data_IF_520117367671
#
_entry.id   IF_520117367671
#
_cell.length_a   1.000
_cell.length_b   1.000
_cell.length_c   1.000
_cell.angle_alpha   90.00
_cell.angle_beta   90.00
_cell.angle_gamma   90.00
#
_symmetry.space_group_name_H-M   'P 1'
#
loop_
_entity.id
_entity.type
_entity.pdbx_description
1 polymer ?
#
# COMPACT_ATOMS: atom_id res chain seq x y z
N UNK A 1 -22.51 23.35 -12.55
CA UNK A 1 -22.32 23.82 -13.72
C UNK A 1 -20.51 23.26 -14.51
N UNK A 2 -19.63 22.59 -13.49
CA UNK A 2 -18.28 22.53 -13.70
C UNK A 2 -18.20 21.29 -14.63
N UNK A 3 -19.40 20.13 -14.34
CA UNK A 3 -19.15 18.88 -15.21
C UNK A 3 -18.91 18.55 -16.72
N UNK A 4 -20.19 19.75 -17.24
CA UNK A 4 -19.78 19.81 -19.01
C UNK A 4 -18.60 20.20 -19.42
N UNK A 5 -18.01 21.44 -19.03
CA UNK A 5 -16.88 21.95 -19.15
C UNK A 5 -15.81 21.03 -19.59
N UNK A 6 -15.81 20.03 -18.56
CA UNK A 6 -14.76 19.34 -18.52
C UNK A 6 -14.36 18.20 -19.74
N UNK A 7 -16.02 17.56 -20.01
CA UNK A 7 -16.48 16.38 -21.38
C UNK A 7 -16.50 17.35 -22.69
N UNK A 8 -16.91 18.60 -22.92
CA UNK A 8 -17.07 19.33 -23.96
C UNK A 8 -15.35 19.53 -24.17
N UNK A 9 -14.12 20.29 -23.05
CA UNK A 9 -12.97 20.33 -23.68
C UNK A 9 -12.21 19.20 -24.04
N UNK A 10 -12.22 17.73 -23.96
CA UNK A 10 -11.99 16.45 -24.21
C UNK A 10 -12.42 16.37 -25.77
N UNK A 11 -13.73 16.34 -25.97
CA UNK A 11 -14.13 16.01 -27.77
C UNK A 11 -14.01 16.89 -28.09
N UNK A 12 -13.20 18.47 -27.62
CA UNK A 12 -12.76 19.26 -28.84
C UNK A 12 -11.29 18.78 -29.24
N UNK A 13 -10.99 18.15 -28.22
CA UNK A 13 -8.86 18.22 -28.48
C UNK A 13 -9.12 16.41 -29.35
N UNK A 14 -10.46 15.55 -28.86
CA UNK A 14 -10.13 14.62 -29.44
C UNK A 14 -10.27 14.87 -31.15
N UNK A 15 -11.55 15.55 -31.33
CA UNK A 15 -12.27 16.33 -32.79
C UNK A 15 -11.00 16.49 -33.24
N UNK A 16 -10.06 17.35 -32.45
CA UNK A 16 -9.31 18.59 -33.27
C UNK A 16 -7.87 17.34 -33.88
N UNK A 17 -7.69 16.01 -33.33
CA UNK A 17 -6.83 14.92 -33.48
C UNK A 17 -7.04 14.22 -34.54
N UNK A 18 -8.75 14.32 -35.19
CA UNK A 18 -9.14 13.49 -36.34
C UNK A 18 -9.11 14.15 -37.91
N UNK A 19 -9.26 16.14 -37.40
CA UNK A 19 -9.05 16.71 -38.62
C UNK A 19 -7.54 16.89 -38.57
N UNK A 20 -6.55 16.18 -39.59
CA UNK A 20 -5.27 16.91 -39.22
C UNK A 20 -4.86 18.12 -40.13
N UNK A 21 -4.25 18.64 -39.34
CA UNK A 21 -3.27 19.68 -39.94
C UNK A 21 -1.96 19.39 -39.60
N UNK A 22 -1.24 19.23 -40.32
CA UNK A 22 -0.03 19.22 -40.48
C UNK A 22 0.48 20.97 -39.65
N UNK A 23 1.42 20.81 -38.80
CA UNK A 23 2.21 22.03 -38.51
C UNK A 23 1.80 22.21 -37.37
N UNK A 24 2.52 21.24 -36.22
CA UNK A 24 2.35 21.52 -34.57
C UNK A 24 3.87 22.50 -34.42
N UNK A 25 3.67 23.85 -33.83
CA UNK A 25 4.84 24.45 -33.72
C UNK A 25 5.31 24.39 -32.82
N UNK A 26 6.42 24.65 -32.42
CA UNK A 26 7.35 24.31 -30.34
C UNK A 26 6.91 25.26 -29.86
N UNK A 27 5.86 25.83 -29.92
CA UNK A 27 5.36 26.41 -28.61
C UNK A 27 4.32 25.64 -28.21
N UNK A 28 3.23 25.05 -29.17
CA UNK A 28 2.17 24.19 -28.87
C UNK A 28 2.60 23.12 -27.52
N UNK A 29 3.83 22.97 -27.50
CA UNK A 29 4.38 21.76 -26.59
C UNK A 29 4.34 22.16 -25.47
N UNK A 30 4.94 23.22 -25.50
CA UNK A 30 5.53 24.08 -23.89
C UNK A 30 4.47 24.50 -23.69
N UNK A 31 3.21 25.05 -23.83
CA UNK A 31 1.88 25.03 -23.57
C UNK A 31 1.06 24.22 -22.83
N UNK A 32 1.41 22.91 -23.45
CA UNK A 32 0.82 21.40 -23.00
C UNK A 32 1.73 21.36 -21.69
N UNK A 33 2.91 21.13 -21.75
CA UNK A 33 3.26 21.29 -20.34
C UNK A 33 3.53 22.22 -19.69
N UNK A 34 3.22 22.99 -19.37
CA UNK A 34 2.92 24.24 -18.51
C UNK A 34 1.25 24.23 -18.20
N UNK A 35 0.46 23.47 -19.10
CA UNK A 35 -1.26 22.73 -18.37
C UNK A 35 -0.73 22.15 -17.65
N UNK A 36 -0.24 20.93 -17.59
CA UNK A 36 0.56 19.99 -16.80
C UNK A 36 1.17 20.12 -15.52
N UNK A 37 1.75 20.86 -15.58
CA UNK A 37 2.24 21.08 -14.65
C UNK A 37 1.75 21.87 -13.42
N UNK A 38 0.69 22.78 -14.08
CA UNK A 38 -0.10 23.48 -13.16
C UNK A 38 -1.52 22.62 -12.85
N UNK A 39 -1.59 21.47 -13.21
CA UNK A 39 -2.74 20.64 -13.07
C UNK A 39 -2.32 19.78 -11.68
N UNK A 40 -0.93 19.57 -12.00
CA UNK A 40 0.19 19.28 -10.75
C UNK A 40 0.07 19.57 -9.45
N UNK A 41 0.28 20.79 -9.84
CA UNK A 41 -0.03 21.82 -8.75
C UNK A 41 -0.74 21.85 -7.80
N UNK A 42 -1.82 22.11 -9.05
CA UNK A 42 -3.76 21.96 -8.04
C UNK A 42 -3.48 21.00 -7.11
N UNK A 43 -3.33 19.40 -7.70
CA UNK A 43 -3.55 18.05 -7.40
C UNK A 43 -2.85 18.32 -5.81
N UNK A 44 -1.53 18.61 -5.70
CA UNK A 44 -0.89 18.39 -4.87
C UNK A 44 -1.08 19.45 -3.78
N UNK A 45 -1.80 20.48 -3.47
CA UNK A 45 -2.70 21.44 -3.05
C UNK A 45 -3.47 20.59 -2.64
N UNK A 46 -4.43 19.97 -3.12
CA UNK A 46 -5.12 19.53 -2.45
C UNK A 46 -5.09 18.22 -1.49
N UNK A 47 -3.80 17.52 -1.94
CA UNK A 47 -3.47 16.07 -1.10
C UNK A 47 -2.81 17.24 -0.01
N UNK A 48 -2.37 17.85 0.09
CA UNK A 48 -1.78 18.64 1.12
C UNK A 48 -2.68 19.04 2.28
N UNK A 49 -3.74 19.52 1.49
CA UNK A 49 -4.83 20.21 2.31
C UNK A 49 -5.52 19.19 3.11
N UNK A 50 -5.40 18.30 2.75
CA UNK A 50 -6.18 16.87 3.39
C UNK A 50 -5.18 16.30 4.26
N UNK A 51 -3.92 16.40 4.42
CA UNK A 51 -3.11 15.73 4.92
C UNK A 51 -3.12 16.65 6.54
N UNK A 52 -2.52 18.45 5.91
CA UNK A 52 -2.84 18.75 7.39
C UNK A 52 -4.22 18.79 8.13
N UNK A 53 -5.09 19.20 7.38
CA UNK A 53 -6.76 18.55 8.03
C UNK A 53 -7.01 17.65 9.05
N UNK A 54 -6.03 16.13 8.70
CA UNK A 54 -6.23 15.09 8.93
C UNK A 54 -5.14 15.07 10.52
N UNK A 55 -4.36 15.91 10.45
CA UNK A 55 -3.40 15.90 11.49
C UNK A 55 -3.90 16.90 12.40
N UNK A 56 -4.71 17.91 11.75
CA UNK A 56 -5.05 19.30 12.58
C UNK A 56 -6.05 18.11 13.64
N UNK A 57 -7.17 17.43 12.89
CA UNK A 57 -8.40 16.64 13.94
C UNK A 57 -8.21 15.14 14.53
N UNK A 58 -6.64 15.15 14.10
CA UNK A 58 -6.42 13.42 14.67
C UNK A 58 -5.23 13.49 15.47
N UNK A 59 -4.48 14.11 15.00
CA UNK A 59 -3.16 13.79 15.76
C UNK A 59 -2.28 14.86 16.82
N UNK A 60 -3.40 15.95 17.44
CA UNK A 60 -2.91 16.98 18.07
C UNK A 60 -2.35 15.65 19.69
N UNK A 61 -0.94 15.55 19.74
CA UNK A 61 -0.33 15.11 21.03
C UNK A 61 1.21 14.40 20.08
N UNK A 62 0.89 14.68 18.93
CA UNK A 62 2.47 13.57 18.16
C UNK A 62 2.77 15.71 17.41
N UNK A 63 3.96 15.30 18.25
CA UNK A 63 4.45 16.69 18.03
C UNK A 63 5.51 16.72 16.82
N UNK A 64 6.34 15.05 16.56
CA UNK A 64 6.77 15.02 15.52
C UNK A 64 6.57 14.95 14.28
N UNK A 65 4.91 14.17 13.90
CA UNK A 65 4.36 13.85 13.22
C UNK A 65 4.01 15.47 12.60
N UNK A 66 3.33 16.77 13.66
CA UNK A 66 3.29 17.46 13.16
C UNK A 66 4.37 18.36 12.63
N UNK A 67 5.50 18.13 12.87
CA UNK A 67 6.71 19.18 12.58
C UNK A 67 7.15 18.72 11.24
N UNK A 68 6.73 16.96 10.76
CA UNK A 68 6.65 16.34 9.34
C UNK A 68 5.40 17.42 8.68
N UNK A 69 4.50 17.61 9.00
CA UNK A 69 3.90 18.11 7.96
C UNK A 69 4.12 19.64 7.91
N UNK A 70 4.41 20.16 8.90
CA UNK A 70 4.88 21.57 8.85
C UNK A 70 6.06 21.79 7.47
N UNK A 71 7.35 20.95 7.68
CA UNK A 71 8.28 20.63 6.64
C UNK A 71 7.62 20.57 5.13
N UNK A 72 6.54 19.62 4.71
CA UNK A 72 6.09 19.13 3.94
C UNK A 72 5.64 20.70 3.17
N UNK A 73 4.39 20.82 4.09
CA UNK A 73 3.84 22.21 3.84
C UNK A 73 4.55 23.90 3.26
N UNK A 74 5.98 23.61 4.06
CA UNK A 74 7.09 24.69 3.97
C UNK A 74 7.78 24.06 2.23
N UNK A 75 7.66 22.79 1.92
CA UNK A 75 8.32 22.63 0.76
C UNK A 75 7.52 22.88 -0.17
N UNK A 76 6.32 22.62 -0.06
CA UNK A 76 5.27 22.95 -0.71
C UNK A 76 4.86 24.71 -1.12
N UNK A 77 4.79 25.06 -0.20
CA UNK A 77 5.17 26.65 -0.70
C UNK A 77 6.69 27.06 -2.12
N UNK A 78 7.96 26.20 -1.22
CA UNK A 78 8.95 26.62 -2.10
C UNK A 78 8.69 25.82 -3.57
N UNK A 79 8.40 25.01 -3.95
CA UNK A 79 8.15 25.09 -5.28
C UNK A 79 7.19 25.66 -6.21
N UNK A 80 5.84 25.94 -5.49
CA UNK A 80 4.93 26.91 -6.01
C UNK A 80 5.53 28.16 -6.17
N UNK A 81 6.59 28.56 -5.40
CA UNK A 81 7.17 29.42 -5.71
C UNK A 81 7.83 30.02 -6.84
N UNK A 82 8.79 28.66 -7.09
CA UNK A 82 9.91 28.83 -8.14
C UNK A 82 8.73 28.31 -9.40
N UNK A 83 8.08 27.83 -9.42
CA UNK A 83 6.78 27.02 -10.76
C UNK A 83 5.80 28.97 -10.28
N UNK A 84 6.21 29.92 -10.25
CA UNK A 84 5.16 31.09 -10.48
C UNK A 84 4.57 31.35 -11.77
N UNK A 85 5.18 31.24 -13.09
CA UNK A 85 5.28 31.74 -13.91
C UNK A 85 3.88 31.09 -14.65
N UNK A 86 3.33 29.46 -14.22
CA UNK A 86 2.75 28.40 -14.51
C UNK A 86 1.25 28.25 -14.15
N UNK A 87 1.35 29.28 -13.03
CA UNK A 87 0.00 29.40 -12.51
C UNK A 87 -0.43 30.75 -12.67
N UNK A 88 -2.24 30.91 -12.95
CA UNK A 88 -2.44 32.56 -12.61
C UNK A 88 -1.94 32.64 -11.16
N UNK A 89 -2.01 34.39 -11.50
CA UNK A 89 -1.61 35.48 -10.60
C UNK A 89 -2.54 35.21 -9.36
N UNK A 90 -3.61 35.19 -9.66
CA UNK A 90 -5.18 34.61 -9.01
C UNK A 90 -4.93 33.69 -7.95
N UNK A 91 -4.64 32.44 -9.03
CA UNK A 91 -4.27 31.01 -8.26
C UNK A 91 -3.27 31.23 -7.29
N UNK A 92 -1.77 31.94 -7.55
CA UNK A 92 -0.83 31.90 -7.15
C UNK A 92 -1.14 32.20 -5.46
N UNK A 93 -1.93 33.69 -5.49
CA UNK A 93 -2.11 34.07 -4.21
C UNK A 93 -3.14 33.37 -3.17
N UNK A 94 -3.90 32.77 -3.81
CA UNK A 94 -5.02 31.67 -3.26
C UNK A 94 -4.27 31.01 -2.57
N UNK A 95 -3.28 29.94 -2.95
CA UNK A 95 -2.41 28.79 -2.87
C UNK A 95 -1.59 29.46 -2.03
N UNK A 96 -1.14 30.16 -2.34
CA UNK A 96 0.12 31.00 -1.21
C UNK A 96 -0.34 31.33 0.14
N UNK A 97 -1.69 31.84 -0.06
CA UNK A 97 -2.53 32.70 1.03
C UNK A 97 -3.27 31.82 2.09
N UNK A 98 -2.92 30.42 1.59
CA UNK A 98 -4.11 28.86 2.43
C UNK A 98 -3.04 28.06 2.70
N UNK A 99 -2.03 28.34 2.11
CA UNK A 99 -0.55 27.35 2.68
C UNK A 99 -0.27 27.82 3.37
N UNK A 100 0.20 29.20 3.68
CA UNK A 100 0.31 30.29 5.36
C UNK A 100 -0.85 29.68 6.31
N UNK A 101 -1.55 30.05 6.01
CA UNK A 101 -3.06 29.64 6.72
C UNK A 101 -3.30 27.99 7.59
N UNK A 102 -2.96 27.20 6.65
CA UNK A 102 -2.50 26.03 6.89
C UNK A 102 -1.02 25.80 7.98
N UNK A 103 0.00 26.41 7.80
CA UNK A 103 1.26 26.52 8.42
C UNK A 103 0.69 26.86 9.59
N UNK A 104 0.12 28.29 9.88
CA UNK A 104 -0.30 29.04 11.28
C UNK A 104 -1.01 28.30 12.06
N UNK A 105 -1.81 27.16 11.17
CA UNK A 105 -2.68 26.28 12.12
C UNK A 105 -1.93 24.90 12.56
N UNK A 106 -0.78 24.93 11.80
CA UNK A 106 0.32 23.71 12.56
C UNK A 106 0.94 24.21 13.39
N UNK A 107 1.16 25.17 13.31
CA UNK A 107 2.21 26.18 14.78
C UNK A 107 1.50 26.30 15.99
N UNK A 108 0.18 26.79 15.80
CA UNK A 108 -0.89 26.68 17.26
C UNK A 108 -1.10 25.20 17.60
N UNK A 109 -1.37 23.98 16.61
CA UNK A 109 -1.25 22.58 17.01
C UNK A 109 -0.20 22.18 17.96
N UNK A 110 1.00 22.38 17.41
CA UNK A 110 2.18 22.36 17.70
C UNK A 110 2.79 22.95 19.69
N UNK A 111 2.11 24.32 19.20
CA UNK A 111 2.19 24.81 20.99
C UNK A 111 1.22 24.18 21.73
N UNK A 112 0.02 24.32 21.53
CA UNK A 112 -1.13 22.98 22.18
C UNK A 112 -0.28 21.89 22.57
N UNK A 113 -0.06 21.51 21.69
CA UNK A 113 0.39 19.82 22.08
C UNK A 113 2.43 19.91 23.02
N UNK A 114 2.56 21.14 22.88
CA UNK A 114 3.65 20.96 23.66
C UNK A 114 3.62 21.33 25.02
N UNK A 115 2.04 22.24 25.09
CA UNK A 115 1.78 22.39 26.59
C UNK A 115 0.92 21.52 27.28
N UNK A 116 0.91 20.06 27.00
CA UNK A 116 0.15 19.20 27.44
C UNK A 116 1.13 18.32 28.63
N UNK A 117 1.01 18.54 29.80
CA UNK A 117 1.74 17.73 30.78
C UNK A 117 2.35 16.67 30.72
N UNK A 118 3.05 16.08 30.82
CA UNK A 118 3.26 14.25 30.85
C UNK A 118 3.05 13.81 31.95
N UNK A 119 1.72 13.69 31.44
CA UNK A 119 1.14 12.91 32.39
C UNK A 119 -0.43 12.43 32.53
N UNK A 120 -1.28 13.54 31.59
CA UNK A 120 -2.66 13.32 31.20
C UNK A 120 -2.69 12.62 30.47
N UNK A 121 -2.63 11.26 29.92
CA UNK A 121 -3.39 10.50 28.84
C UNK A 121 -4.39 10.74 29.16
N UNK A 122 -5.41 11.35 28.10
CA UNK A 122 -6.68 10.98 27.77
C UNK A 122 -6.41 9.76 27.82
N UNK A 123 -7.43 8.87 28.95
CA UNK A 123 -6.89 7.60 28.75
C UNK A 123 -7.09 6.55 27.27
N UNK A 124 -6.74 6.45 27.49
CA UNK A 124 -6.48 5.76 25.82
C UNK A 124 -7.77 4.34 25.58
N UNK A 125 -8.85 4.99 24.73
CA UNK A 125 -10.08 3.96 25.29
C UNK A 125 -10.11 2.60 24.55
N UNK A 126 -9.68 1.69 25.57
CA UNK A 126 -9.53 0.16 25.23
C UNK A 126 -10.54 -0.57 24.09
N UNK A 127 -10.54 -0.28 23.01
CA UNK A 127 -11.87 -0.19 22.23
C UNK A 127 -11.67 -1.91 22.10
N UNK A 128 -10.59 -2.71 22.69
CA UNK A 128 -10.27 -3.97 22.48
C UNK A 128 -9.07 -4.67 23.79
N UNK A 129 -9.53 -6.19 24.39
CA UNK A 129 -8.74 -6.40 25.76
C UNK A 129 -8.79 -8.32 25.22
N UNK A 130 -7.72 -8.43 25.57
CA UNK A 130 -7.84 -9.93 26.08
C UNK A 130 -8.40 -10.72 27.26
N UNK A 131 -9.39 -11.42 26.91
CA UNK A 131 -9.75 -12.64 27.84
C UNK A 131 -9.62 -13.89 28.18
N UNK A 132 -8.72 -14.25 29.42
CA UNK A 132 -8.18 -15.84 29.65
C UNK A 132 -9.47 -16.34 30.18
N UNK A 133 -10.20 -17.43 29.59
CA UNK A 133 -10.88 -18.84 29.77
C UNK A 133 -10.44 -19.30 30.89
N UNK A 134 -9.21 -19.42 31.01
CA UNK A 134 -8.48 -20.44 32.08
C UNK A 134 -8.09 -21.58 31.37
N UNK A 135 -8.67 -22.52 30.06
CA UNK A 135 -8.63 -23.08 29.52
C UNK A 135 -7.39 -23.11 28.35
N UNK A 136 -6.39 -24.95 28.31
CA UNK A 136 -5.67 -24.48 26.80
C UNK A 136 -6.16 -24.15 25.73
N UNK A 137 -5.64 -22.81 25.08
CA UNK A 137 -5.71 -22.65 23.84
C UNK A 137 -5.52 -20.87 23.56
N UNK A 138 -5.59 -20.45 22.24
CA UNK A 138 -4.98 -18.85 22.50
C UNK A 138 -6.49 -18.22 23.19
N UNK A 139 -6.11 -17.11 23.88
CA UNK A 139 -6.87 -16.05 24.61
C UNK A 139 -7.91 -14.92 23.71
N UNK A 140 -9.04 -15.26 23.99
CA UNK A 140 -10.24 -14.76 23.35
C UNK A 140 -10.13 -13.24 23.72
N UNK A 141 -10.08 -12.46 22.08
CA UNK A 141 -10.29 -11.13 22.39
C UNK A 141 -11.58 -10.22 22.29
N UNK A 142 -11.47 -9.45 23.28
CA UNK A 142 -13.17 -9.02 22.96
C UNK A 142 -13.03 -7.28 22.38
N UNK A 143 -14.38 -7.11 21.82
CA UNK A 143 -13.76 -5.39 21.42
C UNK A 143 -15.16 -5.19 22.15
N UNK A 144 -15.18 -3.52 22.50
CA UNK A 144 -16.33 -3.06 22.96
C UNK A 144 -17.62 -3.02 21.75
N UNK A 145 -18.84 -3.32 22.11
CA UNK A 145 -19.95 -3.70 21.46
C UNK A 145 -20.58 -2.40 21.06
N UNK A 146 -20.65 -1.51 21.45
CA UNK A 146 -21.58 -0.20 21.06
C UNK A 146 -19.95 0.51 19.93
N UNK A 147 -18.80 0.44 20.39
CA UNK A 147 -17.90 1.39 19.74
C UNK A 147 -17.98 0.47 18.13
N UNK A 148 -18.32 -1.41 18.28
CA UNK A 148 -18.04 -1.88 17.29
C UNK A 148 -19.52 -1.41 16.42
N UNK A 149 -20.75 -1.72 16.62
CA UNK A 149 -21.58 -1.26 16.47
C UNK A 149 -21.93 0.22 15.38
N UNK A 150 -21.19 1.16 15.94
CA UNK A 150 -21.17 2.24 15.46
C UNK A 150 -20.36 2.29 14.10
N UNK A 151 -18.76 1.65 14.78
CA UNK A 151 -17.61 1.69 13.68
C UNK A 151 -18.50 0.80 12.20
N UNK A 152 -19.22 -0.70 12.53
CA UNK A 152 -19.48 -0.95 11.34
C UNK A 152 -20.72 0.03 10.44
N UNK A 153 -21.45 0.14 11.15
CA UNK A 153 -22.14 1.58 10.20
C UNK A 153 -21.33 2.45 9.39
N UNK A 154 -20.01 3.22 9.61
CA UNK A 154 -19.17 4.31 9.57
C UNK A 154 -18.18 3.14 8.42
N UNK A 155 -17.90 2.17 8.66
CA UNK A 155 -16.66 1.45 8.05
C UNK A 155 -16.51 0.36 7.85
N UNK A 156 -16.37 -0.42 6.74
CA UNK A 156 -16.43 -1.95 6.74
C UNK A 156 -15.49 -2.88 7.68
N UNK A 157 -15.56 -4.40 7.94
CA UNK A 157 -14.63 -4.64 8.70
C UNK A 157 -13.22 -4.61 8.87
N UNK A 158 -12.54 -3.90 7.08
CA UNK A 158 -11.36 -4.07 7.00
C UNK A 158 -10.52 -2.64 7.59
N UNK A 159 -11.81 -1.63 7.47
CA UNK A 159 -11.19 -0.71 7.57
C UNK A 159 -11.42 -0.36 9.20
N UNK A 160 -11.94 -0.76 9.69
CA UNK A 160 -12.02 -0.84 11.40
C UNK A 160 -10.49 -2.08 11.88
N UNK A 161 -9.60 -2.30 11.45
CA UNK A 161 -8.43 -2.90 11.29
C UNK A 161 -7.76 -1.97 12.65
N UNK A 162 -7.70 -0.91 12.04
CA UNK A 162 -6.47 0.10 12.93
C UNK A 162 -7.02 0.64 13.95
N UNK A 163 -8.51 0.56 14.34
CA UNK A 163 -8.86 1.21 15.11
C UNK A 163 -9.25 0.14 17.02
N UNK A 164 -9.91 -1.37 16.32
CA UNK A 164 -9.63 -1.75 17.29
C UNK A 164 -8.01 -2.95 17.29
N UNK A 165 -6.97 -2.88 16.29
CA UNK A 165 -5.65 -3.83 16.49
C UNK A 165 -5.98 -5.07 16.16
N UNK A 166 -7.03 -5.62 15.39
CA UNK A 166 -7.31 -6.82 15.39
C UNK A 166 -7.93 -7.36 13.71
N UNK A 167 -7.70 -8.08 13.42
CA UNK A 167 -7.79 -8.48 11.50
C UNK A 167 -9.52 -8.42 11.18
N UNK A 168 -9.69 -8.09 10.07
CA UNK A 168 -10.93 -8.36 9.41
C UNK A 168 -12.16 -9.42 10.03
N UNK A 169 -11.32 -10.28 10.30
CA UNK A 169 -12.11 -11.76 10.18
C UNK A 169 -12.11 -12.00 11.71
N UNK A 170 -11.16 -11.06 12.52
CA UNK A 170 -11.58 -11.29 13.95
C UNK A 170 -13.17 -9.89 14.44
N UNK A 171 -12.71 -9.13 13.57
CA UNK A 171 -13.58 -8.14 13.99
C UNK A 171 -15.43 -8.20 13.44
N UNK A 172 -15.16 -9.34 11.94
CA UNK A 172 -16.56 -9.79 11.30
C UNK A 172 -17.00 -10.96 12.75
N UNK A 173 -15.94 -12.03 13.25
CA UNK A 173 -16.62 -12.92 14.40
C UNK A 173 -16.93 -12.75 15.16
N UNK A 174 -16.51 -11.44 15.82
CA UNK A 174 -17.34 -10.65 16.78
C UNK A 174 -18.33 -9.96 17.17
N UNK A 175 -18.88 -8.75 15.53
CA UNK A 175 -20.04 -8.69 15.55
C UNK A 175 -21.14 -9.70 14.97
N UNK A 176 -20.87 -11.04 14.79
CA UNK A 176 -21.75 -11.82 14.97
C UNK A 176 -21.94 -12.71 16.33
N UNK A 177 -20.98 -12.63 17.10
CA UNK A 177 -20.97 -13.37 18.34
C UNK A 177 -22.40 -11.92 19.06
N UNK A 178 -22.19 -11.04 19.06
CA UNK A 178 -22.99 -9.92 19.64
C UNK A 178 -24.29 -9.48 18.93
N UNK A 179 -24.35 -10.25 18.01
CA UNK A 179 -25.73 -10.49 17.12
C UNK A 179 -25.82 -8.55 16.30
N UNK A 180 -24.44 -8.51 15.77
CA UNK A 180 -24.41 -6.29 14.67
C UNK A 180 -24.43 -7.56 13.46
N UNK A 181 -23.88 -8.41 13.10
CA UNK A 181 -23.58 -8.87 11.93
C UNK A 181 -24.48 -10.10 11.46
N UNK A 182 -25.10 -10.66 10.90
CA UNK A 182 -25.85 -12.02 10.33
C UNK A 182 -24.53 -12.64 9.81
N UNK A 183 -24.48 -14.25 10.44
CA UNK A 183 -23.38 -15.15 9.77
C UNK A 183 -24.02 -14.96 8.62
N UNK A 184 -22.63 -15.42 7.75
CA UNK A 184 -22.21 -15.73 6.16
C UNK A 184 -22.95 -16.78 6.13
N UNK A 185 -24.35 -17.09 4.88
CA UNK A 185 -24.28 -18.67 4.89
C UNK A 185 -22.84 -19.64 4.45
N UNK A 186 -23.28 -20.81 5.00
CA UNK A 186 -22.21 -22.00 4.88
C UNK A 186 -21.65 -21.91 3.79
N UNK A 187 -19.85 -22.35 3.67
CA UNK A 187 -19.23 -22.32 2.26
C UNK A 187 -19.56 -23.92 1.46
N UNK A 188 -20.45 -24.70 1.77
CA UNK A 188 -20.61 -25.58 1.02
C UNK A 188 -22.01 -26.42 1.67
N UNK A 189 -23.09 -26.50 0.92
CA UNK A 189 -23.86 -27.21 1.52
C UNK A 189 -24.21 -28.77 0.77
N UNK A 190 -24.27 -29.50 1.69
CA UNK A 190 -24.16 -31.31 2.12
C UNK A 190 -25.39 -31.30 1.50
N UNK A 191 -25.81 -32.62 0.18
CA UNK A 191 -26.93 -33.38 0.37
C UNK A 191 -25.97 -34.79 0.02
N UNK A 192 -27.54 -35.81 0.08
CA UNK A 192 -26.76 -36.81 -0.47
C UNK A 192 -27.34 -37.09 -1.30
N UNK A 193 -27.12 -37.32 -2.56
CA UNK A 193 -27.90 -37.98 -3.85
C UNK A 193 -28.51 -39.08 -3.77
N UNK A 194 -30.00 -39.27 -4.23
CA UNK A 194 -30.70 -40.13 -4.45
C UNK A 194 -30.32 -40.95 -4.90
N UNK A 195 -30.08 -40.85 -6.31
CA UNK A 195 -28.94 -41.54 -7.45
C UNK A 195 -28.27 -42.58 -6.67
N UNK A 196 -27.45 -41.76 -6.35
CA UNK A 196 -25.89 -42.38 -5.94
C UNK A 196 -25.10 -42.97 -4.55
N UNK A 197 -26.56 -42.70 -3.56
CA UNK A 197 -26.30 -42.40 -2.05
C UNK A 197 -25.31 -42.33 -1.99
N UNK A 198 -24.42 -41.32 -2.57
CA UNK A 198 -23.08 -40.75 -1.93
C UNK A 198 -23.39 -39.07 -1.41
N UNK A 199 -22.69 -38.65 -0.68
CA UNK A 199 -22.67 -37.32 -0.02
C UNK A 199 -21.72 -36.35 -0.88
N UNK A 200 -22.40 -35.36 -1.60
CA UNK A 200 -22.56 -34.21 -2.44
C UNK A 200 -21.51 -33.17 -1.49
N UNK A 201 -20.59 -32.68 -1.82
CA UNK A 201 -20.49 -31.26 -1.76
C UNK A 201 -20.64 -30.17 -2.45
N UNK A 202 -21.87 -29.29 -2.16
CA UNK A 202 -21.91 -27.79 -2.91
C UNK A 202 -21.14 -27.00 -2.70
N UNK A 203 -20.33 -26.53 -3.16
CA UNK A 203 -19.78 -25.03 -2.37
C UNK A 203 -20.67 -23.72 -3.31
N UNK A 204 -20.64 -22.73 -2.72
CA UNK A 204 -21.28 -21.52 -3.12
C UNK A 204 -20.21 -20.64 -3.69
N UNK A 205 -20.64 -20.42 -5.37
CA UNK A 205 -19.97 -19.36 -5.27
C UNK A 205 -19.52 -17.79 -4.42
N UNK A 206 -17.97 -17.62 -4.35
CA UNK A 206 -18.08 -16.63 -3.19
C UNK A 206 -18.55 -15.27 -4.17
N UNK A 207 -19.71 -14.21 -3.45
CA UNK A 207 -19.68 -12.90 -4.04
C UNK A 207 -18.94 -11.98 -3.40
N UNK A 208 -17.40 -12.48 -4.28
CA UNK A 208 -16.14 -11.60 -4.22
C UNK A 208 -15.94 -10.48 -5.70
N UNK A 209 -17.40 -10.72 -5.93
CA UNK A 209 -17.81 -10.11 -7.59
C UNK A 209 -19.25 -9.44 -7.60
N UNK A 210 -19.06 -8.40 -6.65
CA UNK A 210 -20.09 -7.07 -6.77
C UNK A 210 -19.58 -7.46 -8.25
N UNK A 211 -20.59 -7.04 -9.24
CA UNK A 211 -20.49 -6.30 -10.38
C UNK A 211 -20.65 -4.76 -10.08
N UNK A 212 -19.28 -4.25 -9.45
CA UNK A 212 -19.11 -2.93 -9.86
C UNK A 212 -19.06 -2.62 -11.42
N UNK A 213 -20.17 -1.62 -11.67
CA UNK A 213 -20.25 -1.77 -13.43
C UNK A 213 -18.82 -2.01 -14.15
N UNK A 214 -18.54 -2.79 -14.73
CA UNK A 214 -17.01 -2.28 -15.58
C UNK A 214 -16.89 -0.95 -16.00
N UNK A 215 -16.01 0.13 -16.05
CA UNK A 215 -15.80 1.15 -16.52
C UNK A 215 -16.02 1.25 -18.07
N UNK A 216 -16.32 1.97 -18.45
CA UNK A 216 -17.16 2.02 -20.05
C UNK A 216 -16.33 1.57 -21.55
N UNK A 217 -15.23 1.09 -21.05
CA UNK A 217 -14.35 0.61 -22.63
C UNK A 217 -14.76 -0.70 -22.96
N UNK A 218 -14.83 -0.58 -24.14
CA UNK A 218 -14.84 -1.60 -25.16
C UNK A 218 -13.76 -2.53 -25.17
N UNK A 219 -13.76 -3.43 -25.25
CA UNK A 219 -12.83 -4.32 -25.53
C UNK A 219 -11.72 -4.06 -26.65
N UNK A 220 -12.54 -3.53 -27.95
CA UNK A 220 -11.22 -2.88 -28.61
C UNK A 220 -10.66 -1.17 -28.57
N UNK A 221 -11.46 -0.79 -27.55
CA UNK A 221 -11.01 0.31 -26.90
C UNK A 221 -9.70 -0.05 -26.23
N UNK A 222 -9.82 -0.70 -25.23
CA UNK A 222 -9.01 -1.81 -24.47
C UNK A 222 -7.67 -1.94 -25.29
N UNK A 223 -8.03 -2.99 -25.98
CA UNK A 223 -7.15 -3.31 -27.43
C UNK A 223 -5.83 -2.23 -27.69
N UNK A 224 -6.66 -0.77 -28.03
CA UNK A 224 -5.75 0.35 -28.69
C UNK A 224 -5.12 0.90 -27.56
N UNK A 225 -5.92 0.68 -26.52
CA UNK A 225 -4.62 1.35 -25.44
C UNK A 225 -3.73 0.53 -25.12
N UNK A 226 -3.76 -0.60 -24.72
CA UNK A 226 -2.66 -1.47 -24.27
C UNK A 226 -1.68 -1.20 -25.56
N UNK A 227 -1.90 -1.77 -26.85
CA UNK A 227 -1.13 -1.58 -27.82
C UNK A 227 -0.23 -0.68 -27.90
N UNK A 228 -0.80 0.57 -27.70
CA UNK A 228 -0.51 2.74 -27.59
C UNK A 228 0.49 2.15 -26.45
N UNK A 229 0.01 2.01 -25.30
CA UNK A 229 1.41 1.97 -24.01
C UNK A 229 2.64 0.62 -24.51
N UNK A 230 2.49 -0.36 -25.10
CA UNK A 230 3.33 -1.34 -24.76
C UNK A 230 4.12 -0.76 -26.60
N UNK A 231 3.62 0.01 -26.90
CA UNK A 231 4.90 1.24 -28.23
C UNK A 231 5.38 1.71 -27.37
N UNK A 232 5.14 2.57 -26.23
CA UNK A 232 5.77 3.89 -26.18
C UNK A 232 6.65 2.74 -24.44
N UNK A 233 6.01 1.24 -23.91
CA UNK A 233 6.50 1.05 -23.07
C UNK A 233 6.58 -0.31 -23.08
N UNK A 234 7.54 -1.17 -24.01
CA UNK A 234 7.87 -2.39 -23.97
C UNK A 234 8.02 -3.54 -23.35
N UNK A 235 8.41 -3.29 -22.22
CA UNK A 235 8.69 -4.12 -20.87
C UNK A 235 7.86 -3.82 -19.63
N UNK A 236 6.42 -3.23 -20.02
CA UNK A 236 5.40 -3.06 -19.21
C UNK A 236 4.57 -4.35 -19.45
N UNK A 237 4.99 -5.01 -17.80
CA UNK A 237 4.13 -6.16 -18.13
C UNK A 237 2.67 -5.76 -17.05
N UNK A 238 1.84 -6.98 -16.93
CA UNK A 238 0.16 -6.82 -16.93
C UNK A 238 0.00 -6.00 -15.68
N UNK A 239 0.68 -6.02 -14.62
CA UNK A 239 0.45 -5.55 -13.14
C UNK A 239 0.80 -4.21 -13.77
N UNK A 240 1.89 -3.70 -14.34
CA UNK A 240 1.76 -1.89 -14.72
C UNK A 240 0.85 -1.67 -15.54
N UNK A 241 0.66 -2.42 -16.33
CA UNK A 241 -0.75 -2.19 -16.93
C UNK A 241 -2.09 -1.81 -16.82
N UNK A 242 -2.13 -2.40 -15.31
CA UNK A 242 -2.80 -2.70 -14.67
C UNK A 242 -2.98 -1.26 -13.87
N UNK A 243 -1.67 -0.96 -13.65
CA UNK A 243 -1.65 0.33 -12.57
C UNK A 243 -1.84 1.61 -13.27
N UNK A 244 -1.33 1.71 -14.39
CA UNK A 244 -1.66 2.78 -15.54
C UNK A 244 -3.14 2.84 -15.75
N UNK A 245 -4.50 1.92 -15.84
CA UNK A 245 -5.25 2.04 -15.97
C UNK A 245 -6.25 2.97 -14.96
N UNK A 246 -5.78 2.20 -13.57
CA UNK A 246 -6.06 2.49 -12.36
C UNK A 246 -5.99 4.05 -12.33
N UNK A 247 -4.70 4.56 -12.28
CA UNK A 247 -4.39 6.01 -12.37
C UNK A 247 -5.32 6.79 -13.86
N UNK A 248 -5.71 6.11 -14.57
CA UNK A 248 -6.27 6.83 -15.79
C UNK A 248 -8.17 6.69 -15.19
N UNK A 249 -8.23 6.25 -14.22
CA UNK A 249 -9.68 6.06 -13.46
C UNK A 249 -10.34 5.22 -13.96
N UNK A 250 -9.75 3.94 -14.69
CA UNK A 250 -10.41 3.34 -15.50
C UNK A 250 -10.23 1.71 -14.51
N UNK A 251 -11.09 1.37 -14.01
CA UNK A 251 -11.18 0.45 -13.51
C UNK A 251 -11.94 -0.82 -13.86
N UNK A 252 -10.58 -1.30 -14.49
CA UNK A 252 -10.81 -2.49 -15.63
C UNK A 252 -10.53 -4.26 -15.12
N UNK A 253 -11.21 -5.17 -14.73
CA UNK A 253 -10.88 -6.22 -14.11
C UNK A 253 -9.98 -6.64 -14.50
N UNK A 254 -9.11 -7.74 -13.88
CA UNK A 254 -7.19 -8.35 -14.24
C UNK A 254 -7.54 -9.02 -15.08
N UNK A 255 -8.70 -9.98 -15.31
CA UNK A 255 -9.05 -10.72 -16.55
C UNK A 255 -9.26 -10.18 -17.99
N UNK A 256 -9.91 -9.24 -17.66
CA UNK A 256 -10.26 -8.20 -19.46
C UNK A 256 -8.57 -7.76 -19.62
N UNK A 257 -7.81 -6.90 -18.87
CA UNK A 257 -6.59 -6.20 -19.35
C UNK A 257 -5.87 -7.82 -19.46
N UNK A 258 -5.69 -9.17 -18.62
CA UNK A 258 -5.48 -10.14 -19.46
C UNK A 258 -5.67 -10.68 -20.80
N UNK A 259 -6.48 -10.62 -20.77
CA UNK A 259 -7.20 -11.49 -22.40
C UNK A 259 -6.40 -10.14 -23.38
N UNK A 260 -6.83 -8.73 -22.89
CA UNK A 260 -6.82 -8.11 -23.99
C UNK A 260 -5.04 -7.67 -24.37
N UNK A 261 -3.94 -8.09 -23.39
CA UNK A 261 -2.72 -7.97 -23.66
C UNK A 261 -2.12 -9.27 -24.36
N UNK A 262 -2.51 -10.44 -24.19
CA UNK A 262 -2.79 -11.54 -25.47
C UNK A 262 -3.01 -11.23 -26.23
N UNK A 263 -4.00 -10.94 -26.67
CA UNK A 263 -4.29 -10.50 -27.63
C UNK A 263 -3.40 -9.33 -28.91
N UNK A 264 -3.18 -8.50 -27.86
CA UNK A 264 -2.49 -7.60 -28.36
C UNK A 264 -0.63 -8.03 -28.52
N UNK A 265 -0.34 -8.48 -27.76
CA UNK A 265 1.19 -9.08 -27.48
C UNK A 265 1.14 -10.52 -28.09
N UNK A 266 0.38 -10.91 -28.26
CA UNK A 266 0.53 -12.79 -28.42
C UNK A 266 0.61 -13.40 -26.69
N UNK A 267 0.45 -14.57 -27.07
CA UNK A 267 0.53 -15.36 -25.81
C UNK A 267 2.32 -15.18 -25.52
N UNK A 268 2.72 -14.91 -24.65
CA UNK A 268 3.93 -14.73 -24.17
C UNK A 268 4.76 -16.13 -24.77
N UNK A 269 5.65 -16.05 -25.50
CA UNK A 269 6.96 -17.18 -25.90
C UNK A 269 7.25 -17.93 -25.08
N UNK A 270 7.22 -17.70 -24.18
CA UNK A 270 7.50 -18.60 -22.69
C UNK A 270 6.25 -19.88 -22.01
N UNK A 271 6.31 -20.64 -22.49
CA UNK A 271 5.95 -21.78 -22.55
C UNK A 271 6.67 -22.65 -21.82
N UNK A 272 7.86 -21.82 -20.82
CA UNK A 272 8.77 -22.65 -20.16
C UNK A 272 8.00 -22.08 -18.84
N UNK A 273 7.77 -23.13 -18.08
CA UNK A 273 7.31 -22.62 -16.67
C UNK A 273 8.56 -22.64 -15.74
N UNK A 274 9.21 -21.84 -15.60
CA UNK A 274 10.39 -21.78 -14.36
C UNK A 274 9.53 -22.39 -13.19
N UNK A 275 9.77 -23.58 -13.25
CA UNK A 275 8.91 -24.61 -12.55
C UNK A 275 10.23 -24.02 -11.18
N UNK A 276 10.38 -23.58 -10.15
CA UNK A 276 11.40 -22.99 -9.06
C UNK A 276 11.24 -24.69 -8.48
N UNK A 277 12.14 -25.66 -8.77
CA UNK A 277 11.90 -26.82 -7.86
C UNK A 277 12.38 -26.76 -7.11
N UNK A 278 11.74 -26.15 -5.76
CA UNK A 278 11.49 -26.36 -4.37
C UNK A 278 11.92 -27.86 -4.22
N UNK A 279 13.31 -28.14 -3.73
CA UNK A 279 14.09 -29.54 -3.29
C UNK A 279 12.68 -29.57 -2.32
N UNK A 280 11.83 -30.85 -2.72
CA UNK A 280 10.82 -31.21 -1.78
C UNK A 280 11.97 -32.60 -1.11
N UNK A 281 12.85 -32.13 -0.01
CA UNK A 281 13.30 -32.79 1.05
C UNK A 281 13.58 -31.98 1.85
N UNK A 282 13.24 -31.98 3.14
CA UNK A 282 13.28 -31.49 4.41
C UNK A 282 14.91 -30.51 4.80
N UNK A 283 15.09 -29.38 4.55
CA UNK A 283 16.40 -29.02 4.85
C UNK A 283 16.76 -29.15 6.07
N UNK A 284 18.13 -30.89 6.06
CA UNK A 284 18.54 -30.88 7.50
C UNK A 284 20.00 -30.69 7.22
N UNK A 285 20.35 -30.33 8.52
CA UNK A 285 22.13 -29.84 8.89
C UNK A 285 22.70 -30.93 9.87
N UNK A 286 23.86 -31.49 9.84
CA UNK A 286 24.10 -32.45 10.87
C UNK A 286 24.34 -32.05 12.35
N UNK A 287 23.78 -30.57 13.04
CA UNK A 287 23.59 -30.26 13.73
C UNK A 287 24.12 -28.98 13.94
N UNK A 288 24.15 -27.70 15.22
CA UNK A 288 24.64 -26.71 15.90
C UNK A 288 25.94 -26.10 15.16
N UNK A 289 25.61 -24.94 14.86
CA UNK A 289 26.92 -24.43 14.35
C UNK A 289 28.00 -25.42 12.83
N UNK A 290 27.29 -26.49 12.46
CA UNK A 290 27.57 -26.65 10.86
C UNK A 290 27.68 -26.05 9.96
N UNK A 291 26.76 -25.00 9.86
CA UNK A 291 26.59 -24.42 8.69
C UNK A 291 25.67 -23.18 9.33
N UNK A 292 26.27 -22.03 8.71
CA UNK A 292 25.72 -20.66 8.73
C UNK A 292 25.54 -20.31 7.55
N UNK A 293 23.98 -19.86 7.50
CA UNK A 293 22.82 -18.86 6.99
C UNK A 293 23.82 -17.47 6.98
N UNK A 294 24.29 -16.72 5.73
CA UNK A 294 24.71 -15.12 5.72
C UNK A 294 23.83 -14.86 4.87
N UNK A 295 22.95 -13.62 4.85
CA UNK A 295 21.96 -13.03 4.28
C UNK A 295 22.23 -10.89 3.90
N UNK A 296 21.90 -10.42 3.28
CA UNK A 296 21.83 -9.12 3.31
C UNK A 296 20.53 -8.48 3.11
N UNK A 297 20.21 -7.88 4.08
CA UNK A 297 19.00 -7.06 3.77
C UNK A 297 19.15 -6.07 3.05
N UNK A 298 18.52 -4.94 2.16
CA UNK A 298 18.79 -4.06 1.87
C UNK A 298 17.34 -2.75 1.45
N UNK A 299 16.43 -3.17 2.36
CA UNK A 299 15.49 -2.49 2.67
C UNK A 299 15.28 -1.52 3.17
N UNK A 300 16.84 -0.93 3.55
CA UNK A 300 16.72 0.16 4.01
C UNK A 300 18.24 0.80 2.99
N UNK A 301 18.47 0.50 2.10
CA UNK A 301 19.88 0.64 1.30
C UNK A 301 19.43 2.21 0.70
N UNK A 302 18.26 2.66 0.63
CA UNK A 302 17.98 4.28 0.34
C UNK A 302 18.81 5.40 1.45
N UNK A 303 18.68 4.81 2.70
CA UNK A 303 19.66 5.80 3.59
C UNK A 303 20.82 5.24 3.60
N UNK A 304 21.76 4.33 2.91
CA UNK A 304 22.69 3.78 2.72
C UNK A 304 22.97 2.61 4.11
N UNK A 305 22.25 1.81 4.40
CA UNK A 305 21.59 1.15 5.79
C UNK A 305 21.70 -0.14 5.14
N UNK A 306 22.69 -1.18 5.28
CA UNK A 306 22.84 -3.01 4.66
C UNK A 306 23.06 -3.50 6.03
N UNK A 307 21.84 -4.03 6.41
CA UNK A 307 21.85 -5.31 7.50
C UNK A 307 21.72 -6.82 7.01
N UNK A 308 23.60 -7.10 7.32
CA UNK A 308 24.03 -8.54 7.85
C UNK A 308 23.60 -9.34 8.75
N UNK A 309 23.17 -9.91 8.35
CA UNK A 309 22.40 -11.20 9.52
C UNK A 309 22.81 -12.45 9.40
N UNK A 310 23.46 -13.41 10.14
CA UNK A 310 24.19 -14.60 10.38
C UNK A 310 22.63 -15.69 11.40
N UNK A 311 22.65 -16.60 10.19
CA UNK A 311 22.00 -17.49 11.05
C UNK A 311 22.63 -18.86 11.04
N UNK A 312 22.26 -19.74 12.23
CA UNK A 312 22.78 -21.06 12.27
C UNK A 312 21.51 -22.14 11.63
N UNK A 313 22.24 -22.88 10.59
CA UNK A 313 21.36 -23.58 9.71
C UNK A 313 20.57 -24.85 10.01
N UNK A 314 20.97 -24.87 11.58
CA UNK A 314 20.38 -26.24 12.17
C UNK A 314 19.18 -25.34 13.58
N UNK A 315 19.64 -24.83 14.42
CA UNK A 315 18.96 -23.84 15.14
C UNK A 315 17.95 -23.06 14.17
N UNK A 316 18.09 -22.38 13.32
CA UNK A 316 17.18 -21.39 13.08
C UNK A 316 17.53 -19.95 13.79
N UNK A 317 18.83 -19.72 14.99
CA UNK A 317 18.65 -18.76 15.43
C UNK A 317 19.75 -17.65 14.77
N UNK A 318 19.65 -16.41 15.06
CA UNK A 318 20.47 -15.67 14.53
C UNK A 318 21.55 -15.19 15.55
N UNK A 319 22.84 -15.89 14.73
CA UNK A 319 24.14 -15.73 15.54
C UNK A 319 24.72 -14.34 15.48
N UNK A 320 24.41 -13.74 14.74
CA UNK A 320 24.65 -12.02 14.72
C UNK A 320 24.28 -11.17 13.41
N UNK A 321 24.25 -10.51 14.36
CA UNK A 321 23.59 -9.42 13.48
C UNK A 321 24.44 -8.18 13.22
N UNK A 322 24.63 -6.86 12.17
CA UNK A 322 25.19 -6.17 12.09
C UNK A 322 24.89 -4.97 10.91
N UNK A 323 24.67 -3.87 11.01
CA UNK A 323 24.27 -2.74 10.37
C UNK A 323 25.46 -2.59 10.20
N UNK A 324 25.85 -1.93 8.63
CA UNK A 324 26.88 -1.40 7.74
C UNK A 324 26.21 0.11 7.09
N UNK A 325 27.07 0.38 6.23
CA UNK A 325 27.22 1.93 5.69
C UNK A 325 27.30 1.43 4.42
N UNK A 326 27.71 0.08 4.14
CA UNK A 326 27.76 -0.64 2.73
C UNK A 326 28.47 -2.22 2.39
N UNK A 327 27.59 -2.19 1.51
CA UNK A 327 27.77 -3.86 1.04
C UNK A 327 29.33 -4.88 1.06
N UNK A 328 30.67 -3.81 0.83
CA UNK A 328 31.70 -3.86 0.21
C UNK A 328 32.46 -5.22 1.03
N UNK A 329 32.88 -6.31 0.12
CA UNK A 329 33.44 -7.54 1.02
C UNK A 329 34.73 -7.21 2.32
N UNK A 330 35.10 -6.27 2.36
CA UNK A 330 35.78 -6.30 3.09
C UNK A 330 35.12 -6.00 4.82
N UNK A 331 33.94 -5.21 4.78
CA UNK A 331 33.13 -4.89 5.65
C UNK A 331 32.48 -5.85 5.94
N UNK A 332 31.53 -6.91 4.63
CA UNK A 332 31.23 -8.41 5.06
C UNK A 332 32.24 -9.65 5.91
N UNK A 333 33.20 -9.41 5.02
CA UNK A 333 34.31 -10.40 5.62
C UNK A 333 35.01 -9.79 7.51
N UNK A 334 34.58 -8.84 7.84
CA UNK A 334 34.97 -8.14 8.98
C UNK A 334 34.31 -8.56 10.09
N UNK A 335 32.21 -8.71 9.29
CA UNK A 335 31.77 -9.09 10.50
C UNK A 335 31.41 -10.84 10.48
N UNK A 336 31.94 -11.27 9.20
CA UNK A 336 32.19 -12.46 9.56
C UNK A 336 32.95 -13.34 10.66
N UNK A 337 34.37 -12.48 10.93
CA UNK A 337 35.21 -12.81 11.49
C UNK A 337 34.92 -12.44 12.99
N UNK A 338 34.18 -11.25 13.41
CA UNK A 338 34.03 -10.80 14.70
C UNK A 338 32.92 -11.60 15.19
N UNK A 339 32.03 -12.35 14.25
CA UNK A 339 31.08 -13.17 15.18
C UNK A 339 31.75 -14.42 14.99
N UNK A 340 32.48 -14.78 14.45
CA UNK A 340 33.46 -16.77 14.48
C UNK A 340 34.48 -16.25 16.18
N UNK A 341 34.47 -15.31 16.37
CA UNK A 341 35.87 -14.66 17.47
C UNK A 341 34.73 -15.24 18.64
N UNK A 342 33.17 -14.56 18.30
CA UNK A 342 32.18 -14.41 19.15
C UNK A 342 31.89 -15.91 20.08
N UNK A 343 31.62 -16.66 18.71
CA UNK A 343 30.97 -17.81 18.96
C UNK A 343 31.86 -19.17 19.39
N UNK A 344 33.51 -18.94 19.74
CA UNK A 344 34.04 -19.64 20.02
C UNK A 344 33.83 -19.94 21.30
N UNK A 345 33.39 -18.62 22.16
CA UNK A 345 32.54 -18.22 23.81
C UNK A 345 31.40 -18.92 24.10
N UNK A 346 30.62 -19.49 23.18
CA UNK A 346 29.54 -20.23 23.09
C UNK A 346 29.92 -21.54 23.33
N UNK A 347 30.59 -22.12 22.55
CA UNK A 347 31.24 -23.86 22.93
C UNK A 347 31.56 -24.37 24.27
N UNK A 348 31.69 -23.04 25.12
CA UNK A 348 31.79 -23.55 26.58
C UNK A 348 30.74 -23.57 27.41
N UNK A 349 29.07 -23.08 26.91
CA UNK A 349 28.12 -23.32 27.86
C UNK A 349 26.98 -23.70 27.41
N UNK A 350 27.46 -24.96 26.25
CA UNK A 350 26.21 -25.76 26.03
C UNK A 350 26.34 -27.23 26.18
N UNK A 351 28.06 -27.51 27.06
CA UNK A 351 27.90 -28.93 26.66
C UNK A 351 29.48 -28.59 27.91
N UNK A 352 28.18 -29.06 29.03
CA UNK A 352 28.31 -29.48 30.43
C UNK A 352 26.96 -30.34 30.96
#
# INVERSE_FOLDING_TARGET
MSRQFSIYLLLILLLGHILGCSGSSRGDELILDQAQQALTIRTAYHELGQRVRTTLLAQIGDVAQIQAQQRSASHFLQVVEQHRDVLSSEDFQVVTGSVAEMLGALEQAERRSSDCEPGQQWGRVETSYLVYTGRPGRPRRELDPNILAHGLDLRGPRGLQPIFNCCARTIRRRAVDYGISEPAPPVYIEYDDEVTQQRVRLYHPQPNSVEEQPGSLSDEDLDKVIRHILRIFPSFGRRMITGHMRHLEHAIPRERIRSSYERVQGAPAQLIPHELSRRVGGYCVAGPNSLWHHDGQHGLICYRIVIHAFVDGFSRLVTGIRASNNNEVETVRGSWWGELASSRVYGQHFWG
#
